data_IF_314400609273
#
_entry.id   IF_314400609273
#
_cell.length_a   1.000
_cell.length_b   1.000
_cell.length_c   1.000
_cell.angle_alpha   90.00
_cell.angle_beta   90.00
_cell.angle_gamma   90.00
#
_symmetry.space_group_name_H-M   'P 1'
#
loop_
_entity.id
_entity.type
_entity.pdbx_description
1 polymer ?
#
# COMPACT_ATOMS: atom_id res chain seq x y z
N UNK A 1 -2.69 9.55 9.89
CA UNK A 1 -3.11 10.07 8.17
C UNK A 1 -1.79 9.75 7.88
N UNK A 2 -0.72 10.81 8.38
CA UNK A 2 0.90 10.65 7.94
C UNK A 2 1.29 9.14 7.62
N UNK A 3 1.29 8.29 8.21
CA UNK A 3 1.80 6.66 6.81
C UNK A 3 1.06 6.75 5.98
N UNK A 4 -0.30 6.65 6.32
CA UNK A 4 -0.66 6.35 4.35
C UNK A 4 -0.54 7.48 3.61
N UNK A 5 -0.17 8.79 3.72
CA UNK A 5 0.30 9.74 2.95
C UNK A 5 1.71 9.33 2.91
N UNK A 6 2.57 8.75 3.91
CA UNK A 6 4.14 8.37 3.10
C UNK A 6 3.82 7.06 2.22
N UNK A 7 2.77 5.93 2.72
CA UNK A 7 2.43 4.44 1.75
C UNK A 7 2.16 5.24 0.61
N UNK A 8 1.53 6.30 0.07
CA UNK A 8 1.04 7.07 -1.23
C UNK A 8 2.63 7.55 -1.88
N UNK A 9 3.50 8.27 -1.10
CA UNK A 9 4.75 9.24 -1.97
C UNK A 9 5.69 7.56 -2.10
N UNK A 10 5.56 6.44 -1.52
CA UNK A 10 6.12 4.93 -1.85
C UNK A 10 6.18 5.06 -3.22
N UNK A 11 4.94 4.98 -3.54
CA UNK A 11 4.18 4.07 -5.00
C UNK A 11 5.08 5.27 -6.03
N UNK A 12 5.42 6.40 -5.99
CA UNK A 12 6.01 6.78 -6.96
C UNK A 12 7.53 6.71 -6.70
N UNK A 13 8.00 6.28 -5.72
CA UNK A 13 9.59 6.27 -5.54
C UNK A 13 10.15 5.35 -6.63
N UNK A 14 11.41 5.80 -7.15
CA UNK A 14 12.25 5.53 -8.15
C UNK A 14 13.19 4.09 -7.44
N UNK A 15 13.44 4.21 -6.40
CA UNK A 15 14.20 3.04 -6.01
C UNK A 15 12.57 2.16 -5.40
N UNK A 16 11.79 0.86 -5.97
CA UNK A 16 11.20 0.62 -6.05
C UNK A 16 12.07 -0.82 -4.66
N UNK A 17 12.78 -1.20 -4.76
CA UNK A 17 13.10 -2.09 -3.90
C UNK A 17 13.29 -1.26 -1.91
N UNK A 18 13.78 -0.22 -2.44
CA UNK A 18 13.47 0.67 -1.01
C UNK A 18 12.45 0.90 -0.68
N UNK A 19 11.52 1.31 -1.28
CA UNK A 19 10.14 1.56 -1.19
C UNK A 19 9.17 0.55 -0.83
N UNK A 20 9.50 -0.87 -0.77
CA UNK A 20 8.50 -2.19 -0.74
C UNK A 20 9.08 -1.81 1.16
N UNK A 21 10.71 -2.22 1.21
CA UNK A 21 11.40 -2.28 2.44
C UNK A 21 10.45 -1.20 3.69
N UNK A 22 10.24 0.01 3.10
CA UNK A 22 9.83 1.10 4.17
C UNK A 22 8.31 0.78 4.20
N UNK A 23 7.66 0.35 3.03
CA UNK A 23 6.16 0.09 3.06
C UNK A 23 6.27 -0.98 4.11
N UNK A 24 6.63 -2.23 4.49
CA UNK A 24 5.89 -3.32 5.18
C UNK A 24 6.82 -2.63 6.20
N UNK A 25 8.14 -1.61 6.50
CA UNK A 25 8.18 -1.41 7.85
C UNK A 25 6.53 -0.55 8.41
N UNK A 26 6.31 0.76 7.42
CA UNK A 26 5.34 1.35 8.11
C UNK A 26 4.00 0.45 7.92
N UNK A 27 3.81 -0.81 7.49
CA UNK A 27 2.49 -1.31 7.17
C UNK A 27 2.45 -2.21 8.80
N UNK A 28 3.52 -2.81 9.32
CA UNK A 28 3.92 -3.32 10.74
C UNK A 28 3.64 -2.03 11.78
N UNK A 29 3.48 -1.45 12.09
CA UNK A 29 3.00 0.08 12.93
C UNK A 29 1.20 -0.44 12.63
N UNK A 30 0.79 -0.66 12.12
CA UNK A 30 -1.07 -0.81 11.56
C UNK A 30 -1.13 -2.18 13.00
N UNK A 31 -1.60 -1.93 13.86
CA UNK A 31 -1.82 -2.71 15.33
C UNK A 31 -3.01 -2.26 16.11
N UNK A 32 -3.97 -2.77 16.51
CA UNK A 32 -4.27 -3.89 16.00
C UNK A 32 -4.91 -3.67 14.65
N UNK A 33 -4.54 -5.01 13.69
CA UNK A 33 -4.97 -5.15 12.79
C UNK A 33 -6.66 -6.21 13.04
N UNK A 34 -7.90 -5.34 11.99
CA UNK A 34 -8.89 -6.78 11.80
C UNK A 34 -8.92 -7.93 11.03
N UNK A 35 -9.46 -8.46 11.24
CA UNK A 35 -9.28 -10.06 9.90
C UNK A 35 -9.50 -8.98 8.57
N UNK A 36 -10.11 -8.07 8.18
CA UNK A 36 -10.13 -7.15 7.07
C UNK A 36 -9.25 -6.71 6.83
N UNK A 37 -8.62 -6.09 7.47
CA UNK A 37 -7.02 -5.20 7.09
C UNK A 37 -5.85 -5.88 6.66
N UNK A 38 -5.88 -6.91 7.07
CA UNK A 38 -4.58 -7.72 7.03
C UNK A 38 -4.62 -8.38 5.73
N UNK A 39 -5.65 -9.07 5.28
CA UNK A 39 -5.70 -9.58 3.49
C UNK A 39 -5.19 -8.17 2.78
N UNK A 40 -5.89 -6.59 3.04
CA UNK A 40 -5.75 -5.95 2.37
C UNK A 40 -4.44 -4.95 2.30
N UNK A 41 -3.60 -5.15 3.47
CA UNK A 41 -2.11 -4.72 3.57
C UNK A 41 -1.72 -5.99 2.58
N UNK A 42 -1.96 -7.14 2.36
CA UNK A 42 -1.24 -7.98 2.00
C UNK A 42 -1.22 -8.00 0.36
N UNK A 43 -2.34 -7.83 -0.09
CA UNK A 43 -2.98 -7.35 -1.57
C UNK A 43 -2.18 -5.88 -1.80
N UNK A 44 -2.16 -5.18 -1.11
CA UNK A 44 -1.35 -4.01 -1.52
C UNK A 44 0.03 -3.92 -1.39
N UNK A 45 0.45 -4.88 -0.52
CA UNK A 45 2.30 -5.11 -0.87
C UNK A 45 2.50 -5.92 -2.63
N UNK A 46 1.40 -7.12 -2.37
CA UNK A 46 1.89 -7.32 -4.05
C UNK A 46 1.47 -6.87 -4.91
N UNK A 47 0.56 -5.58 -4.61
CA UNK A 47 0.52 -4.93 -5.93
C UNK A 47 1.71 -3.82 -6.24
N UNK A 48 2.11 -3.69 -4.69
CA UNK A 48 3.35 -2.98 -4.88
C UNK A 48 4.96 -3.21 -5.17
N UNK A 49 5.01 -4.63 -4.89
CA UNK A 49 6.01 -5.42 -5.73
C UNK A 49 5.41 -5.93 -6.89
N UNK A 50 4.04 -5.88 -7.63
CA UNK A 50 4.48 -6.35 -8.66
C UNK A 50 4.62 -4.97 -9.77
N UNK A 51 4.31 -3.67 -8.88
CA UNK A 51 4.77 -1.97 -10.13
C UNK A 51 6.54 -2.99 -10.03
N UNK A 52 7.38 -3.21 -9.00
CA UNK A 52 8.75 -2.90 -9.21
C UNK A 52 9.04 -4.32 -10.39
N UNK A 53 8.48 -5.26 -10.44
CA UNK A 53 8.89 -6.24 -11.19
C UNK A 53 8.18 -5.44 -12.39
N UNK A 54 7.58 -4.77 -12.72
CA UNK A 54 6.98 -4.38 -13.96
C UNK A 54 8.06 -3.45 -14.52
N UNK A 55 8.62 -2.53 -13.71
CA UNK A 55 9.64 -1.77 -14.06
C UNK A 55 10.68 -2.39 -14.15
N UNK A 56 10.79 -3.15 -14.08
CA UNK A 56 12.17 -3.97 -13.77
C UNK A 56 12.60 -4.62 -15.11
N UNK A 57 11.13 -5.31 -15.07
CA UNK A 57 11.45 -6.54 -16.71
C UNK A 57 10.60 -5.58 -17.56
N UNK A 58 9.99 -4.66 -17.41
CA UNK A 58 9.49 -4.10 -18.51
C UNK A 58 9.43 -2.06 -18.66
N UNK A 59 10.24 -1.71 -18.15
CA UNK A 59 11.03 -0.44 -17.97
C UNK A 59 9.26 0.46 -17.81
N UNK A 60 9.37 1.66 -17.89
CA UNK A 60 8.39 2.81 -17.77
C UNK A 60 6.88 2.22 -18.88
N UNK A 61 6.80 1.50 -19.17
CA UNK A 61 5.71 1.76 -20.32
C UNK A 61 4.27 0.99 -19.61
N UNK A 62 4.50 0.70 -18.47
CA UNK A 62 3.03 0.18 -17.61
C UNK A 62 3.24 1.01 -15.94
N UNK A 63 3.92 1.63 -16.00
CA UNK A 63 4.09 2.28 -14.76
C UNK A 63 3.23 3.07 -14.09
N UNK A 64 2.47 3.47 -14.94
CA UNK A 64 1.05 4.38 -15.15
C UNK A 64 0.13 3.35 -14.13
N UNK A 65 -0.33 2.22 -14.88
CA UNK A 65 -1.34 1.28 -14.50
C UNK A 65 -1.07 0.53 -13.07
N UNK A 66 0.20 -0.02 -13.49
CA UNK A 66 0.65 -0.47 -12.06
C UNK A 66 0.57 0.75 -10.49
N UNK A 67 0.95 1.84 -10.86
CA UNK A 67 1.03 2.43 -9.86
C UNK A 67 -0.54 2.85 -9.41
N UNK A 68 -1.59 2.85 -10.77
CA UNK A 68 -2.82 2.95 -10.56
C UNK A 68 -2.99 1.91 -9.74
N UNK A 69 -3.40 0.72 -10.22
CA UNK A 69 -3.66 -0.73 -9.28
C UNK A 69 -2.78 -0.40 -7.75
N UNK A 70 -1.92 -0.47 -7.29
CA UNK A 70 -1.04 0.03 -5.97
C UNK A 70 -1.98 1.03 -5.45
N UNK A 71 -2.58 2.16 -5.83
CA UNK A 71 -3.15 3.31 -5.45
C UNK A 71 -4.47 2.58 -5.03
N UNK A 72 -5.18 1.90 -5.35
CA UNK A 72 -6.39 1.45 -5.05
C UNK A 72 -6.52 0.54 -4.61
N UNK A 73 -5.58 -0.49 -3.98
CA UNK A 73 -5.26 -0.99 -2.89
C UNK A 73 -5.20 -0.66 -1.78
N UNK A 74 -3.98 0.78 -1.70
CA UNK A 74 -3.67 1.70 -0.80
C UNK A 74 -4.94 2.34 0.33
N UNK A 75 -5.86 2.63 -0.76
CA UNK A 75 -8.01 3.02 -0.56
C UNK A 75 -8.61 2.46 -0.17
N UNK A 76 -8.41 0.61 -0.08
CA UNK A 76 -8.72 -0.49 0.72
C UNK A 76 -8.32 -0.13 2.09
N UNK A 77 -6.78 -0.49 1.92
CA UNK A 77 -5.88 -0.20 3.28
C UNK A 77 -6.59 0.94 4.24
N UNK A 78 -6.56 2.33 3.60
CA UNK A 78 -7.36 3.81 4.26
C UNK A 78 -8.52 3.17 4.87
N UNK A 79 -9.49 2.95 3.85
CA UNK A 79 -10.78 2.52 4.46
C UNK A 79 -11.07 1.32 5.46
N UNK A 80 -10.31 0.53 5.70
CA UNK A 80 -10.06 -0.92 6.96
C UNK A 80 -9.24 -0.18 7.92
N UNK A 81 -8.79 0.32 8.02
CA UNK A 81 -7.77 0.73 8.92
C UNK A 81 -8.81 2.07 9.57
N UNK A 82 -9.30 3.17 9.03
CA UNK A 82 -9.97 4.18 9.74
C UNK A 82 -11.69 3.94 9.92
N UNK A 83 -11.72 2.98 9.29
CA UNK A 83 -13.60 2.14 9.70
C UNK A 83 -13.22 1.66 11.53
N UNK A 84 -12.19 1.99 12.13
CA UNK A 84 -12.74 1.30 13.64
C UNK A 84 -12.73 2.05 14.48
N UNK A 85 -12.55 3.83 14.08
CA UNK A 85 -13.30 4.96 14.81
C UNK A 85 -14.41 5.16 14.63
N UNK A 86 -15.30 5.03 13.48
CA UNK A 86 -16.46 4.69 13.49
C UNK A 86 -17.42 3.88 13.98
N UNK A 87 -17.27 2.45 14.53
CA UNK A 87 -17.66 1.19 14.95
C UNK A 87 -17.64 1.45 15.98
N UNK A 88 -17.46 2.31 16.90
CA UNK A 88 -17.02 2.95 18.20
C UNK A 88 -17.77 3.62 18.90
N UNK A 89 -18.60 3.97 17.59
CA UNK A 89 -19.70 5.16 18.29
C UNK A 89 -21.10 4.88 17.70
N UNK A 90 -20.94 3.47 18.02
CA UNK A 90 -22.87 3.56 18.04
C UNK A 90 -23.01 2.56 19.20
#
# INVERSE_FOLDING_TARGET
MQILDRLDALIDADDCRAAIEEARALLLRFEPRSDALTPAIDDFLLDLMTLSFIVECYGRRFELLARTLARRRLAKVRLLSGGVDTARQK
#
